data_IF_690643817124
#
_entry.id   IF_690643817124
#
_cell.length_a   1.000
_cell.length_b   1.000
_cell.length_c   1.000
_cell.angle_alpha   90.00
_cell.angle_beta   90.00
_cell.angle_gamma   90.00
#
_symmetry.space_group_name_H-M   'P 1'
#
loop_
_entity.id
_entity.type
_entity.pdbx_description
1 polymer ?
#
# COMPACT_ATOMS: atom_id res chain seq x y z
N UNK A 1 -19.81 14.03 -4.03
CA UNK A 1 -19.63 14.24 -2.20
C UNK A 1 -19.50 15.62 -2.07
N UNK A 2 -19.78 16.49 -1.42
CA UNK A 2 -19.24 18.03 -1.01
C UNK A 2 -18.51 17.78 0.26
N UNK A 3 -17.27 18.45 0.84
CA UNK A 3 -17.07 18.50 2.54
C UNK A 3 -17.19 19.90 2.77
N UNK A 4 -17.97 20.36 3.50
CA UNK A 4 -18.55 21.92 4.04
C UNK A 4 -18.02 21.95 5.73
N UNK A 5 -17.44 22.85 5.75
CA UNK A 5 -17.10 23.38 7.09
C UNK A 5 -18.57 24.67 7.94
N UNK A 6 -18.83 24.01 8.89
CA UNK A 6 -19.72 25.15 9.36
C UNK A 6 -19.18 25.86 10.47
N UNK A 7 -19.53 26.77 10.98
CA UNK A 7 -19.82 27.29 12.34
C UNK A 7 -21.17 27.05 13.17
N UNK A 8 -21.14 25.86 14.03
CA UNK A 8 -22.31 25.65 15.10
C UNK A 8 -22.46 26.20 16.09
N UNK A 9 -23.53 26.25 16.73
CA UNK A 9 -23.81 26.62 18.06
C UNK A 9 -24.45 25.40 18.33
N UNK A 10 -23.85 25.23 19.67
CA UNK A 10 -24.75 24.18 20.65
C UNK A 10 -24.97 24.66 22.06
N UNK A 11 -26.17 24.68 22.48
CA UNK A 11 -26.90 24.68 23.82
C UNK A 11 -26.50 23.77 24.90
N UNK A 12 -25.61 23.90 25.77
CA UNK A 12 -25.46 22.51 26.68
C UNK A 12 -25.79 23.21 28.22
N UNK A 13 -26.49 22.85 28.96
CA UNK A 13 -26.90 23.31 30.19
C UNK A 13 -27.40 24.85 30.36
N UNK A 14 -27.51 25.44 29.03
CA UNK A 14 -27.94 26.85 28.92
C UNK A 14 -27.31 28.01 28.69
N UNK A 15 -25.76 26.90 28.20
CA UNK A 15 -24.63 27.99 27.79
C UNK A 15 -24.59 28.17 26.29
N UNK A 16 -24.06 29.25 25.13
CA UNK A 16 -23.78 28.85 24.03
C UNK A 16 -22.26 28.48 23.78
N UNK A 17 -22.64 27.32 23.16
CA UNK A 17 -20.88 27.17 22.81
C UNK A 17 -20.81 27.31 21.29
N UNK A 18 -20.14 28.01 20.70
CA UNK A 18 -19.69 28.36 19.52
C UNK A 18 -18.47 27.15 19.28
N UNK A 19 -18.87 26.53 17.90
CA UNK A 19 -17.61 25.74 17.46
C UNK A 19 -17.56 25.16 16.03
N UNK A 20 -16.45 24.84 15.48
CA UNK A 20 -16.22 24.48 14.01
C UNK A 20 -16.65 22.66 13.88
N UNK A 21 -17.46 22.90 12.90
CA UNK A 21 -17.89 21.08 12.43
C UNK A 21 -17.64 21.02 11.01
N UNK A 22 -16.73 19.92 11.09
CA UNK A 22 -17.22 19.56 9.81
C UNK A 22 -17.96 18.50 9.28
N UNK A 23 -18.59 18.40 8.00
CA UNK A 23 -19.49 17.51 7.12
C UNK A 23 -19.27 17.23 6.12
N UNK A 24 -19.99 15.91 6.16
CA UNK A 24 -19.84 15.30 4.29
C UNK A 24 -21.36 15.20 3.84
N UNK A 25 -21.24 15.92 2.79
CA UNK A 25 -22.84 15.98 1.91
C UNK A 25 -23.09 14.79 1.15
N UNK A 26 -24.41 14.29 1.22
CA UNK A 26 -24.41 13.23 0.16
C UNK A 26 -25.23 13.91 -0.72
N UNK A 27 -24.94 13.97 -2.16
CA UNK A 27 -25.17 14.33 -3.08
C UNK A 27 -26.56 13.94 -3.87
N UNK A 28 -27.16 12.64 -2.87
CA UNK A 28 -28.45 12.21 -3.80
C UNK A 28 -29.51 12.58 -3.02
N UNK A 29 -29.40 12.93 -1.69
CA UNK A 29 -30.90 13.15 -0.79
C UNK A 29 -30.56 14.36 -0.02
N UNK A 30 -28.95 15.14 -0.41
CA UNK A 30 -28.49 16.26 0.74
C UNK A 30 -28.90 15.93 1.92
N UNK A 31 -28.46 14.74 2.90
CA UNK A 31 -28.09 14.11 3.89
C UNK A 31 -26.72 14.84 4.76
N UNK A 32 -26.85 15.20 5.83
CA UNK A 32 -25.00 15.84 5.76
C UNK A 32 -24.56 14.39 6.48
N UNK A 33 -23.51 13.49 6.82
CA UNK A 33 -22.06 12.81 7.73
C UNK A 33 -21.60 14.00 8.35
N UNK A 34 -21.84 14.37 9.61
CA UNK A 34 -20.67 14.60 10.92
C UNK A 34 -19.60 13.79 10.90
N UNK A 35 -18.38 14.53 10.24
CA UNK A 35 -17.03 14.08 10.42
C UNK A 35 -16.79 14.42 11.94
N UNK A 36 -16.81 15.67 12.39
CA UNK A 36 -16.63 16.09 13.61
C UNK A 36 -17.19 17.23 13.77
N UNK A 37 -17.96 17.27 15.54
CA UNK A 37 -18.18 18.39 16.05
C UNK A 37 -18.29 19.07 17.26
N UNK A 38 -18.59 20.35 16.60
CA UNK A 38 -18.38 21.89 17.87
C UNK A 38 -16.91 21.54 18.81
N UNK A 39 -15.73 21.79 17.62
CA UNK A 39 -14.52 21.50 18.42
C UNK A 39 -14.05 23.21 18.43
N UNK A 40 -13.85 23.80 19.55
CA UNK A 40 -13.99 24.91 20.61
C UNK A 40 -12.26 25.62 20.69
N UNK A 41 -11.32 25.15 19.65
CA UNK A 41 -10.40 25.47 19.39
C UNK A 41 -9.19 25.42 18.10
N UNK A 42 -8.73 26.52 17.72
CA UNK A 42 -8.10 25.89 16.86
C UNK A 42 -6.87 24.60 16.93
N UNK A 43 -6.28 24.52 17.65
CA UNK A 43 -4.97 23.09 17.87
C UNK A 43 -6.30 21.88 18.01
N UNK A 44 -7.57 22.19 18.56
CA UNK A 44 -7.99 21.06 18.46
C UNK A 44 -8.56 20.66 16.99
N UNK A 45 -9.26 21.74 16.36
CA UNK A 45 -9.32 21.52 14.43
C UNK A 45 -8.22 21.16 13.48
N UNK A 46 -6.85 21.38 14.03
CA UNK A 46 -5.26 21.34 13.63
C UNK A 46 -5.44 19.85 13.91
N UNK A 47 -5.63 19.55 14.94
CA UNK A 47 -5.01 17.64 15.48
C UNK A 47 -5.93 16.60 14.66
N UNK A 48 -7.32 17.04 15.01
CA UNK A 48 -8.23 16.41 14.01
C UNK A 48 -8.11 16.23 12.25
N UNK A 49 -7.73 17.54 12.19
CA UNK A 49 -7.18 17.63 10.13
C UNK A 49 -6.43 16.65 9.99
N UNK A 50 -4.94 16.49 11.08
CA UNK A 50 -4.17 15.90 10.86
C UNK A 50 -4.68 14.80 10.92
N UNK A 51 -5.09 14.17 11.67
CA UNK A 51 -5.46 12.53 12.03
C UNK A 51 -6.41 11.78 11.42
N UNK A 52 -7.17 12.85 10.48
CA UNK A 52 -7.96 12.41 9.09
C UNK A 52 -7.43 12.18 8.67
N UNK A 53 -6.15 13.19 8.21
CA UNK A 53 -5.62 12.37 6.14
C UNK A 53 -4.76 11.37 6.80
N UNK A 54 -3.68 11.26 7.96
CA UNK A 54 -2.74 10.47 8.29
C UNK A 54 -3.95 8.60 8.50
N UNK A 55 -5.46 8.75 9.09
CA UNK A 55 -6.28 7.71 8.42
C UNK A 55 -6.56 7.43 7.32
N UNK A 56 -6.72 8.33 6.48
CA UNK A 56 -7.40 8.53 4.62
C UNK A 56 -5.95 7.83 4.03
N UNK A 57 -5.09 7.69 4.34
CA UNK A 57 -3.78 7.70 4.02
C UNK A 57 -3.69 6.11 4.25
N UNK A 58 -3.60 5.89 5.48
CA UNK A 58 -3.38 4.68 5.65
C UNK A 58 -4.56 3.91 4.78
N UNK A 59 -5.88 4.23 4.66
CA UNK A 59 -7.23 3.60 4.19
C UNK A 59 -6.81 2.85 2.69
N UNK A 60 -6.29 4.07 2.30
CA UNK A 60 -5.72 4.29 0.79
C UNK A 60 -4.73 3.14 0.74
N UNK A 61 -3.82 3.28 1.42
CA UNK A 61 -2.87 2.32 1.70
C UNK A 61 -2.98 0.62 1.84
N UNK A 62 -4.26 0.46 2.21
CA UNK A 62 -4.87 -0.87 2.49
C UNK A 62 -6.07 -1.52 1.70
N UNK A 63 -6.35 -0.63 0.89
CA UNK A 63 -7.26 -0.63 -0.11
C UNK A 63 -6.67 -0.90 -1.38
N UNK A 64 -5.20 -0.79 -1.61
CA UNK A 64 -4.29 -0.92 -2.81
C UNK A 64 -3.61 -2.19 -2.47
N UNK A 65 -3.58 -2.52 -0.83
CA UNK A 65 -3.09 -3.97 -1.34
C UNK A 65 -4.30 -4.76 -0.95
N UNK A 66 -5.43 -4.75 -1.29
CA UNK A 66 -6.67 -5.47 -1.32
C UNK A 66 -6.95 -5.61 -2.85
N UNK A 67 -6.42 -4.41 -3.31
CA UNK A 67 -6.76 -4.70 -4.96
C UNK A 67 -5.54 -5.09 -5.62
N UNK A 68 -4.30 -5.58 -5.10
CA UNK A 68 -3.59 -5.83 -5.74
C UNK A 68 -3.39 -7.88 -5.59
N UNK A 69 -4.37 -7.62 -4.34
CA UNK A 69 -4.74 -9.47 -3.96
C UNK A 69 -6.02 -9.69 -4.68
N UNK A 70 -6.74 -8.87 -5.16
CA UNK A 70 -7.35 -9.07 -6.02
C UNK A 70 -7.23 -9.41 -7.33
N UNK A 71 -6.38 -8.41 -8.02
CA UNK A 71 -5.89 -8.82 -9.22
C UNK A 71 -4.66 -10.11 -9.39
N UNK A 72 -4.00 -10.57 -8.52
CA UNK A 72 -3.36 -11.71 -8.44
C UNK A 72 -4.29 -12.29 -8.45
N UNK A 73 -5.03 -12.67 -7.84
CA UNK A 73 -6.23 -13.88 -7.67
C UNK A 73 -6.83 -14.36 -8.74
N UNK A 74 -7.22 -13.31 -9.89
CA UNK A 74 -8.22 -13.09 -10.69
C UNK A 74 -7.34 -12.99 -11.91
N UNK A 75 -5.94 -13.21 -12.07
CA UNK A 75 -5.24 -12.77 -12.95
C UNK A 75 -4.45 -14.46 -12.58
N UNK A 76 -5.26 -15.36 -12.29
CA UNK A 76 -4.56 -16.83 -11.50
C UNK A 76 -3.27 -17.09 -11.23
N UNK A 77 -2.87 -16.06 -11.07
CA UNK A 77 -1.21 -16.08 -10.54
C UNK A 77 -1.00 -16.65 -9.04
N UNK A 78 -0.50 -17.92 -9.44
CA UNK A 78 0.00 -18.84 -8.14
C UNK A 78 0.63 -17.94 -6.94
N UNK A 79 0.05 -17.95 -5.71
CA UNK A 79 1.16 -17.31 -4.77
C UNK A 79 2.93 -18.33 -5.40
N UNK A 80 3.71 -17.46 -4.84
CA UNK A 80 4.91 -18.21 -4.69
C UNK A 80 4.93 -18.60 -3.64
N UNK A 81 5.48 -19.63 -3.53
CA UNK A 81 5.71 -20.64 -2.08
C UNK A 81 7.37 -21.30 -3.04
N UNK A 82 7.60 -21.91 -1.07
CA UNK A 82 8.72 -22.45 -0.97
C UNK A 82 8.79 -24.23 -1.53
N UNK A 83 10.09 -24.65 -2.43
CA UNK A 83 10.22 -25.43 -3.26
C UNK A 83 9.45 -25.53 -4.55
N UNK A 84 8.99 -24.55 -5.14
CA UNK A 84 8.41 -24.12 -6.43
C UNK A 84 9.58 -24.42 -7.64
N UNK A 85 9.00 -25.31 -8.25
CA UNK A 85 10.13 -25.03 -9.62
C UNK A 85 10.74 -23.87 -9.76
N UNK A 86 12.24 -23.62 -10.25
CA UNK A 86 12.69 -22.18 -10.26
C UNK A 86 12.25 -21.58 -11.62
N UNK A 87 12.07 -22.52 -12.55
CA UNK A 87 11.26 -21.86 -14.03
C UNK A 87 9.78 -21.06 -13.61
N UNK A 88 9.03 -21.82 -12.34
CA UNK A 88 7.44 -21.50 -12.10
C UNK A 88 7.59 -20.16 -11.49
N UNK A 89 8.60 -20.65 -10.58
CA UNK A 89 8.64 -19.44 -9.01
C UNK A 89 9.25 -17.89 -9.95
N UNK A 90 10.16 -18.33 -10.55
CA UNK A 90 10.49 -16.84 -11.95
C UNK A 90 9.20 -16.18 -12.92
N UNK A 91 8.55 -16.84 -13.20
CA UNK A 91 7.12 -16.50 -14.11
C UNK A 91 6.36 -15.83 -13.17
N UNK A 92 6.00 -15.89 -11.37
CA UNK A 92 5.22 -15.48 -10.93
C UNK A 92 6.32 -14.10 -10.27
N UNK A 93 7.56 -14.04 -10.14
CA UNK A 93 8.56 -12.96 -9.99
C UNK A 93 7.97 -12.12 -10.85
N UNK A 94 8.76 -12.52 -12.40
CA UNK A 94 8.53 -11.50 -13.44
C UNK A 94 7.25 -11.09 -13.87
N UNK A 95 6.04 -11.03 -12.98
CA UNK A 95 4.90 -10.49 -13.38
C UNK A 95 4.24 -9.84 -12.16
N UNK A 96 5.20 -10.00 -11.35
CA UNK A 96 5.77 -9.16 -9.71
C UNK A 96 5.82 -7.29 -9.98
N UNK A 97 5.55 -6.39 -9.44
CA UNK A 97 5.86 -5.19 -9.56
C UNK A 97 6.85 -5.07 -8.80
N UNK A 98 7.91 -4.47 -9.31
CA UNK A 98 9.18 -3.85 -8.72
C UNK A 98 9.62 -4.11 -7.40
N UNK A 99 9.02 -3.37 -6.97
CA UNK A 99 9.33 -3.14 -5.08
C UNK A 99 8.64 -4.73 -4.39
N UNK A 100 7.73 -5.53 -5.33
CA UNK A 100 7.42 -6.80 -4.84
C UNK A 100 8.46 -7.75 -4.59
N UNK A 101 8.73 -7.89 -5.85
CA UNK A 101 9.78 -9.06 -6.42
C UNK A 101 11.10 -8.80 -5.08
N UNK A 102 11.37 -7.88 -4.34
CA UNK A 102 12.00 -8.01 -2.78
C UNK A 102 11.52 -8.58 -1.94
N UNK A 103 10.42 -8.65 -1.48
CA UNK A 103 9.64 -9.45 -0.36
C UNK A 103 9.59 -10.45 -0.79
N UNK A 104 8.95 -10.76 -2.17
CA UNK A 104 8.60 -12.69 -2.97
C UNK A 104 10.18 -13.18 -2.67
N UNK A 105 11.00 -12.54 -3.22
CA UNK A 105 11.75 -13.17 -3.45
C UNK A 105 12.77 -13.80 -2.06
N UNK A 106 13.12 -12.25 -0.78
CA UNK A 106 13.74 -12.32 -0.19
C UNK A 106 13.05 -13.11 0.97
N UNK A 107 11.78 -13.73 1.10
CA UNK A 107 11.39 -14.16 2.01
C UNK A 107 11.33 -16.08 1.49
N UNK A 108 11.61 -16.54 0.68
CA UNK A 108 11.78 -17.47 -0.01
C UNK A 108 13.18 -18.24 1.03
N UNK A 109 13.04 -19.44 1.39
CA UNK A 109 14.77 -20.12 2.22
C UNK A 109 15.58 -19.96 0.72
N UNK A 110 17.12 -19.98 1.66
CA UNK A 110 18.02 -19.73 0.65
C UNK A 110 18.10 -20.22 -0.62
N UNK A 111 18.59 -21.92 -0.30
CA UNK A 111 18.23 -23.08 -1.53
C UNK A 111 17.23 -22.61 -2.80
N UNK A 112 16.04 -22.03 -2.34
CA UNK A 112 15.10 -21.56 -3.30
C UNK A 112 15.46 -20.51 -3.71
N UNK A 113 16.13 -19.82 -3.41
CA UNK A 113 16.28 -17.91 -4.10
C UNK A 113 17.44 -18.38 -5.09
N UNK A 114 18.36 -19.53 -4.86
CA UNK A 114 19.94 -20.08 -5.55
C UNK A 114 18.98 -20.51 -6.81
N UNK A 115 18.63 -21.44 -6.23
CA UNK A 115 17.46 -22.02 -7.43
C UNK A 115 17.30 -20.87 -8.43
N UNK A 116 16.36 -20.03 -8.16
CA UNK A 116 15.82 -19.19 -8.77
C UNK A 116 16.75 -18.34 -9.40
N UNK A 117 17.96 -17.99 -8.52
CA UNK A 117 19.03 -16.96 -9.31
C UNK A 117 19.80 -17.81 -10.75
N UNK A 118 20.13 -18.95 -10.14
CA UNK A 118 20.70 -19.47 -11.00
C UNK A 118 19.77 -19.85 -12.36
N UNK A 119 18.46 -19.76 -12.32
CA UNK A 119 17.48 -20.46 -13.54
C UNK A 119 17.46 -18.87 -14.18
N UNK A 120 17.79 -17.39 -13.74
CA UNK A 120 17.64 -16.27 -14.26
C UNK A 120 18.89 -16.00 -14.89
N UNK A 121 19.98 -16.32 -14.63
CA UNK A 121 21.34 -16.03 -15.14
C UNK A 121 21.76 -16.65 -16.26
N UNK A 122 21.05 -17.71 -16.07
CA UNK A 122 21.52 -19.20 -17.21
C UNK A 122 20.43 -19.36 -18.11
N UNK A 123 19.10 -18.97 -18.08
CA UNK A 123 18.03 -18.58 -19.00
C UNK A 123 17.31 -17.89 -19.74
N UNK A 124 17.13 -16.14 -18.57
CA UNK A 124 16.62 -15.11 -19.10
C UNK A 124 18.00 -14.27 -19.59
N UNK A 125 17.33 -13.86 -20.09
CA UNK A 125 18.27 -12.14 -21.20
C UNK A 125 18.23 -11.39 -20.15
N UNK A 126 19.29 -11.18 -19.16
CA UNK A 126 19.60 -10.51 -18.06
C UNK A 126 20.07 -9.11 -18.59
N UNK A 127 19.76 -8.63 -19.99
CA UNK A 127 20.18 -7.69 -20.40
C UNK A 127 19.31 -6.61 -20.85
N UNK A 128 18.18 -7.02 -20.26
CA UNK A 128 16.51 -6.02 -20.88
C UNK A 128 15.74 -6.43 -19.78
N UNK A 129 14.41 -5.79 -19.49
CA UNK A 129 13.45 -6.26 -18.82
C UNK A 129 13.65 -6.30 -17.04
N UNK A 130 12.46 -7.52 -16.81
CA UNK A 130 12.96 -7.54 -15.26
C UNK A 130 13.99 -8.80 -14.84
N UNK A 131 14.57 -9.39 -15.70
CA UNK A 131 16.19 -10.02 -15.84
C UNK A 131 16.88 -8.88 -15.45
N UNK A 132 17.16 -8.14 -16.06
CA UNK A 132 18.09 -6.94 -15.94
C UNK A 132 17.89 -6.77 -14.54
N UNK A 133 16.78 -5.65 -14.11
CA UNK A 133 16.35 -5.41 -13.07
C UNK A 133 16.66 -6.39 -11.54
N UNK A 134 16.34 -7.48 -11.46
CA UNK A 134 16.69 -8.63 -10.83
C UNK A 134 18.32 -9.04 -10.85
N UNK A 135 19.07 -8.74 -11.80
CA UNK A 135 20.35 -8.45 -11.92
C UNK A 135 21.57 -7.83 -11.33
N UNK A 136 21.03 -6.73 -11.36
CA UNK A 136 21.24 -5.56 -10.79
C UNK A 136 20.77 -5.30 -9.51
N UNK A 137 20.42 -6.11 -8.95
CA UNK A 137 19.68 -5.90 -7.13
C UNK A 137 20.68 -7.28 -6.49
N UNK A 138 20.73 -8.21 -7.41
CA UNK A 138 20.99 -9.65 -6.30
C UNK A 138 22.57 -9.79 -6.07
N UNK A 139 22.40 -9.72 -4.71
CA UNK A 139 23.80 -9.81 -4.41
C UNK A 139 24.43 -11.19 -3.91
N UNK A 140 25.56 -11.75 -4.92
CA UNK A 140 25.81 -12.94 -4.65
C UNK A 140 26.30 -13.51 -3.28
N UNK A 141 26.67 -12.88 -2.79
CA UNK A 141 27.28 -13.28 -1.22
C UNK A 141 25.86 -12.99 0.18
N UNK A 142 25.08 -12.52 -0.31
CA UNK A 142 23.79 -12.78 0.68
C UNK A 142 22.93 -13.48 0.35
N UNK A 143 22.56 -14.12 -1.31
CA UNK A 143 21.38 -14.76 -1.89
C UNK A 143 20.51 -13.81 -2.19
N UNK A 144 20.40 -12.49 -1.74
CA UNK A 144 19.30 -11.34 -1.54
C UNK A 144 19.36 -10.37 -2.69
N UNK A 145 18.22 -9.56 -3.01
CA UNK A 145 17.92 -8.71 -3.68
C UNK A 145 18.11 -7.32 -2.52
N UNK A 146 19.42 -6.48 -2.74
CA UNK A 146 19.49 -5.04 -2.11
C UNK A 146 19.06 -4.14 -3.13
N UNK A 147 18.77 -3.02 -2.18
CA UNK A 147 18.71 -1.74 -3.70
C UNK A 147 19.86 -0.95 -3.61
N UNK A 148 20.88 -0.95 -2.81
CA UNK A 148 22.02 -0.25 -2.36
C UNK A 148 23.07 -1.18 -3.33
N UNK A 149 23.45 -1.13 -4.71
CA UNK A 149 25.01 -1.40 -5.31
C UNK A 149 26.40 -0.78 -4.53
N UNK A 150 26.79 -2.42 -4.15
CA UNK A 150 28.13 -1.63 -3.67
C UNK A 150 28.99 -1.53 -5.48
#
# INVERSE_FOLDING_TARGET
MEFFVLKRVKIEKGDLKEGLSIGMQNPRDSSVFWIFENVNSQGEFENIIKNLKENLEQVAREGEKIWRKIKSEAEGIKALKPGMDPEEAWEILEKADEEEIFQLFNNLPERDRKGIANYVFTNKNVFKGKPLYFSQYYDYGSNLLIKEPI
#
